data_IF_811822970389
#
_entry.id   IF_811822970389
#
_cell.length_a   1.000
_cell.length_b   1.000
_cell.length_c   1.000
_cell.angle_alpha   90.00
_cell.angle_beta   90.00
_cell.angle_gamma   90.00
#
_symmetry.space_group_name_H-M   'P 1'
#
loop_
_entity.id
_entity.type
_entity.pdbx_description
1 polymer ?
#
# COMPACT_ATOMS: atom_id res chain seq x y z
N UNK A 1 1.92 8.57 11.53
CA UNK A 1 0.28 8.81 11.56
C UNK A 1 0.28 8.78 10.25
N UNK A 2 -0.69 8.07 9.54
CA UNK A 2 -0.97 7.78 8.41
C UNK A 2 -2.26 8.39 8.04
N UNK A 3 -2.50 9.12 6.76
CA UNK A 3 -3.38 10.22 6.45
C UNK A 3 -3.58 9.84 4.96
N UNK A 4 -5.23 9.75 5.39
CA UNK A 4 -5.66 9.17 3.79
C UNK A 4 -6.77 9.92 3.21
N UNK A 5 -6.55 10.24 1.95
CA UNK A 5 -7.27 10.82 0.88
C UNK A 5 -8.55 10.41 0.23
N UNK A 6 -10.02 10.57 0.60
CA UNK A 6 -10.58 9.98 -0.60
C UNK A 6 -11.29 10.39 -1.50
N UNK A 7 -11.16 9.88 -2.77
CA UNK A 7 -11.74 10.40 -3.90
C UNK A 7 -10.59 10.85 -4.68
N UNK A 8 -11.24 11.54 -5.75
CA UNK A 8 -10.06 12.13 -6.86
C UNK A 8 -8.84 13.30 -6.25
N UNK A 9 -7.55 12.34 -6.47
CA UNK A 9 -6.41 13.62 -6.30
C UNK A 9 -5.35 13.30 -7.16
N UNK A 10 -5.93 14.50 -7.79
CA UNK A 10 -4.42 14.47 -9.16
C UNK A 10 -3.37 14.40 -9.22
N UNK A 11 -2.75 14.56 -8.11
CA UNK A 11 -0.91 14.57 -7.43
C UNK A 11 -1.01 12.82 -7.32
N UNK A 12 -1.76 12.15 -7.16
CA UNK A 12 -1.41 10.52 -6.90
C UNK A 12 -1.59 9.95 -7.95
N UNK A 13 -0.48 8.70 -7.74
CA UNK A 13 -0.05 8.19 -9.20
C UNK A 13 -1.37 7.02 -8.60
N UNK A 14 -2.21 7.25 -9.89
CA UNK A 14 -3.30 6.34 -9.96
C UNK A 14 -3.05 4.62 -10.32
N UNK A 15 -2.57 4.54 -11.39
CA UNK A 15 -1.88 3.34 -12.11
C UNK A 15 -0.18 2.86 -11.10
N UNK A 16 -0.39 2.17 -10.15
CA UNK A 16 0.42 1.96 -9.77
C UNK A 16 1.49 0.59 -9.79
N UNK A 17 0.84 0.07 -10.81
CA UNK A 17 1.53 -1.13 -11.92
C UNK A 17 2.48 -0.82 -12.59
N UNK A 18 1.56 0.34 -14.18
CA UNK A 18 2.42 0.47 -14.38
C UNK A 18 3.62 1.74 -14.28
N UNK A 19 3.39 2.43 -13.06
CA UNK A 19 4.49 2.95 -12.55
C UNK A 19 5.67 2.34 -11.98
N UNK A 20 5.35 1.42 -11.25
CA UNK A 20 6.35 0.07 -10.75
C UNK A 20 7.10 -0.41 -11.64
N UNK A 21 6.39 -0.62 -12.52
CA UNK A 21 7.02 -1.20 -14.06
C UNK A 21 8.07 -0.15 -14.43
N UNK A 22 8.47 1.00 -14.72
CA UNK A 22 8.76 1.64 -15.04
C UNK A 22 10.29 2.25 -13.60
N UNK A 23 9.46 2.12 -12.75
CA UNK A 23 10.41 2.68 -11.46
C UNK A 23 11.37 1.83 -10.41
N UNK A 24 10.48 0.75 -10.69
CA UNK A 24 10.96 -0.09 -9.54
C UNK A 24 13.09 -0.66 -9.51
N UNK A 25 13.55 -0.97 -8.63
CA UNK A 25 14.79 -0.89 -8.55
C UNK A 25 14.90 -2.11 -8.01
N UNK A 26 15.61 -3.16 -9.17
CA UNK A 26 15.71 -4.64 -8.49
C UNK A 26 16.73 -4.74 -6.80
N UNK A 27 17.49 -4.09 -6.83
CA UNK A 27 17.74 -3.81 -4.63
C UNK A 27 17.01 -3.52 -4.10
N UNK A 28 15.55 -3.40 -4.53
CA UNK A 28 14.18 -3.10 -3.34
C UNK A 28 13.47 -4.69 -3.54
N UNK A 29 13.47 -5.34 -4.18
CA UNK A 29 13.14 -6.27 -3.99
C UNK A 29 13.76 -7.87 -3.01
N UNK A 30 15.36 -7.81 -2.80
CA UNK A 30 15.83 -8.51 -1.69
C UNK A 30 15.78 -7.33 -0.65
N UNK A 31 15.31 -6.37 -0.54
CA UNK A 31 15.23 -5.74 1.16
C UNK A 31 14.45 -6.41 2.07
N UNK A 32 14.69 -6.79 3.01
CA UNK A 32 13.94 -7.49 4.27
C UNK A 32 12.75 -7.60 4.41
N UNK A 33 12.10 -5.90 4.40
CA UNK A 33 10.69 -5.28 4.52
C UNK A 33 10.29 -6.03 3.30
N UNK A 34 10.79 -5.30 2.24
CA UNK A 34 10.00 -6.03 0.91
C UNK A 34 9.86 -7.71 0.93
N UNK A 35 10.57 -8.34 1.16
CA UNK A 35 10.59 -9.79 1.79
C UNK A 35 9.60 -10.56 2.15
N UNK A 36 9.68 -9.55 3.19
CA UNK A 36 8.28 -9.65 4.03
C UNK A 36 7.02 -9.21 3.60
N UNK A 37 6.82 -8.48 2.74
CA UNK A 37 5.58 -7.69 2.16
C UNK A 37 5.43 -8.85 1.15
N UNK A 38 6.42 -9.68 0.31
CA UNK A 38 6.20 -10.82 -0.48
C UNK A 38 5.85 -12.12 0.07
N UNK A 39 6.09 -12.05 0.97
CA UNK A 39 6.05 -13.45 1.87
C UNK A 39 4.52 -13.48 2.00
N UNK A 40 3.99 -12.54 2.89
CA UNK A 40 2.82 -12.24 3.63
C UNK A 40 2.16 -12.05 2.65
N UNK A 41 1.62 -10.90 1.55
CA UNK A 41 0.91 -10.70 0.94
C UNK A 41 0.35 -11.35 -0.59
N UNK A 42 2.02 -11.93 -1.08
CA UNK A 42 1.70 -13.32 -2.33
C UNK A 42 1.90 -14.05 -2.16
N UNK A 43 2.51 -14.71 -0.74
CA UNK A 43 2.62 -16.47 -0.13
C UNK A 43 3.35 -16.48 -1.18
N UNK A 44 4.40 -15.14 -1.44
CA UNK A 44 5.60 -16.00 -2.34
C UNK A 44 7.30 -15.65 -1.89
N UNK A 45 8.15 -16.45 -2.13
CA UNK A 45 9.59 -16.70 -1.82
C UNK A 45 10.18 -16.13 -2.73
N UNK A 46 11.08 -15.15 -2.45
CA UNK A 46 12.05 -14.11 -3.15
C UNK A 46 13.36 -15.00 -2.81
N UNK A 47 13.59 -15.55 -3.85
CA UNK A 47 14.83 -16.43 -4.92
C UNK A 47 16.31 -15.28 -4.91
N UNK A 48 15.59 -14.04 -5.78
CA UNK A 48 16.91 -13.22 -5.73
C UNK A 48 15.69 -12.21 -6.60
N UNK A 49 17.01 -10.93 -6.49
CA UNK A 49 16.27 -9.65 -6.81
C UNK A 49 15.33 -9.98 -8.27
N UNK A 50 15.39 -11.09 -8.83
CA UNK A 50 14.86 -11.04 -10.67
C UNK A 50 13.75 -12.09 -10.45
N UNK A 51 14.40 -12.84 -9.21
CA UNK A 51 13.12 -14.32 -9.09
C UNK A 51 12.72 -14.36 -7.78
N UNK A 52 11.04 -14.65 -8.35
CA UNK A 52 10.63 -14.83 -7.32
C UNK A 52 9.96 -16.26 -7.45
N UNK A 53 9.58 -17.26 -6.04
CA UNK A 53 8.76 -18.48 -6.58
C UNK A 53 7.40 -18.06 -5.91
N UNK A 54 6.77 -17.90 -6.73
CA UNK A 54 4.82 -18.14 -6.36
C UNK A 54 4.54 -19.57 -6.00
N UNK A 55 3.56 -19.75 -5.46
CA UNK A 55 3.06 -20.97 -5.21
C UNK A 55 2.01 -21.43 -6.23
N UNK A 56 1.02 -20.40 -6.92
CA UNK A 56 0.38 -20.43 -8.09
C UNK A 56 1.24 -20.49 -9.59
N UNK A 57 1.99 -19.41 -9.76
CA UNK A 57 2.78 -19.54 -10.70
C UNK A 57 4.09 -19.85 -11.04
N UNK A 58 4.80 -20.66 -10.00
CA UNK A 58 5.91 -21.13 -10.04
C UNK A 58 6.80 -19.53 -9.85
N UNK A 59 8.38 -20.06 -10.51
CA UNK A 59 9.09 -18.47 -10.78
C UNK A 59 8.53 -17.77 -11.92
N UNK A 60 8.54 -16.58 -11.13
CA UNK A 60 8.02 -15.31 -11.88
C UNK A 60 9.45 -14.21 -11.76
N UNK A 61 9.05 -13.42 -12.18
CA UNK A 61 10.05 -12.04 -12.18
C UNK A 61 8.99 -10.88 -11.42
N UNK A 62 9.70 -10.01 -10.97
CA UNK A 62 8.95 -9.20 -10.11
C UNK A 62 7.71 -8.03 -10.72
N UNK A 63 7.72 -7.95 -11.98
CA UNK A 63 6.82 -7.34 -12.68
C UNK A 63 5.26 -8.36 -12.67
N UNK A 64 5.26 -9.51 -12.23
CA UNK A 64 4.29 -10.12 -12.19
C UNK A 64 3.90 -10.53 -11.01
N UNK A 65 4.38 -9.57 -9.59
CA UNK A 65 3.87 -9.66 -8.38
C UNK A 65 2.76 -8.93 -8.17
N UNK A 66 1.71 -9.27 -7.25
CA UNK A 66 0.15 -8.47 -7.12
C UNK A 66 0.12 -6.52 -7.68
N UNK A 67 -0.02 -6.36 -7.30
CA UNK A 67 -1.22 -5.18 -7.33
C UNK A 67 -0.92 -4.39 -6.00
N UNK A 68 -1.29 -5.33 -5.26
CA UNK A 68 -0.98 -4.55 -4.11
C UNK A 68 0.35 -4.76 -3.57
N UNK A 69 1.17 -5.72 -3.48
CA UNK A 69 2.36 -5.37 -3.57
C UNK A 69 3.09 -4.90 -4.09
N UNK A 70 2.84 -4.56 -5.42
CA UNK A 70 3.91 -3.58 -6.23
C UNK A 70 3.22 -1.82 -5.55
N UNK A 71 2.05 -1.81 -5.27
CA UNK A 71 1.62 -0.44 -4.59
C UNK A 71 2.46 -0.36 -3.00
N UNK A 72 2.47 -1.24 -2.66
CA UNK A 72 3.35 -1.30 -0.83
C UNK A 72 4.96 -0.74 -1.07
N UNK A 73 5.44 -1.86 -2.23
CA UNK A 73 6.89 -1.24 -2.49
C UNK A 73 6.99 -0.07 -2.84
N UNK A 74 5.98 0.86 -3.94
CA UNK A 74 6.04 1.93 -3.96
C UNK A 74 6.03 2.65 -2.85
N UNK A 75 5.06 2.83 -2.15
CA UNK A 75 4.86 3.10 -1.01
C UNK A 75 5.88 3.36 0.10
N UNK A 76 6.93 1.95 0.20
CA UNK A 76 7.99 1.60 1.35
C UNK A 76 9.12 2.43 0.25
N UNK A 77 9.81 2.80 -0.80
CA UNK A 77 10.54 3.07 -1.14
C UNK A 77 10.81 4.61 -2.05
N UNK A 78 9.66 4.83 -2.93
CA UNK A 78 9.37 6.33 -3.20
C UNK A 78 8.43 7.27 -2.62
N UNK A 79 9.19 8.11 -1.63
CA UNK A 79 8.66 9.21 -0.57
C UNK A 79 8.37 10.68 -1.58
N UNK A 80 8.61 10.46 -2.65
CA UNK A 80 8.04 11.61 -2.99
C UNK A 80 6.62 11.59 -3.62
N UNK A 81 6.34 10.47 -3.90
CA UNK A 81 4.60 10.69 -4.37
C UNK A 81 3.57 9.84 -3.57
N UNK A 82 2.35 10.48 -3.93
CA UNK A 82 1.90 9.88 -3.29
C UNK A 82 0.50 8.56 -4.06
N UNK A 83 0.49 7.22 -3.53
CA UNK A 83 -0.32 6.36 -4.36
C UNK A 83 -1.46 6.19 -3.82
N UNK A 84 -2.36 5.76 -5.05
CA UNK A 84 -3.59 4.77 -4.90
C UNK A 84 -3.40 3.96 -4.45
N UNK A 85 -4.09 3.70 -3.12
CA UNK A 85 -4.19 2.70 -2.24
C UNK A 85 -4.93 1.59 -2.33
N UNK A 86 -6.04 1.62 -3.32
CA UNK A 86 -7.16 1.11 -3.97
C UNK A 86 -7.22 -0.26 -4.54
N UNK A 87 -6.10 0.06 -5.14
CA UNK A 87 -5.25 -1.86 -5.68
C UNK A 87 -4.96 -2.53 -5.25
N UNK A 88 -4.78 -2.06 -3.58
CA UNK A 88 -4.36 -3.11 -2.59
C UNK A 88 -5.62 -3.47 -1.98
N UNK A 89 -5.41 -4.69 -1.65
CA UNK A 89 -6.27 -5.96 -0.64
C UNK A 89 -6.60 -5.39 1.05
N UNK A 90 -7.23 -5.68 1.61
CA UNK A 90 -7.17 -5.38 3.38
C UNK A 90 -5.82 -5.98 3.97
N UNK A 91 -5.66 -7.24 3.25
CA UNK A 91 -4.17 -7.53 3.77
C UNK A 91 -2.67 -6.89 3.96
N UNK A 92 -3.32 -5.59 2.91
CA UNK A 92 -2.02 -4.60 2.88
C UNK A 92 -1.98 -3.41 4.11
N UNK A 93 -3.33 -3.59 4.67
CA UNK A 93 -3.52 -2.57 5.83
C UNK A 93 -2.58 -2.08 6.71
N UNK A 94 -2.30 -3.50 7.35
CA UNK A 94 -1.39 -3.25 8.47
C UNK A 94 0.01 -3.26 7.93
N UNK A 95 0.64 -3.14 6.82
CA UNK A 95 1.93 -2.98 5.73
C UNK A 95 1.46 -1.17 5.97
N UNK A 96 0.76 -1.02 5.35
CA UNK A 96 0.42 1.04 5.58
C UNK A 96 0.50 1.34 6.39
N UNK A 97 -0.23 0.64 7.95
CA UNK A 97 -0.25 1.51 9.35
C UNK A 97 1.06 0.93 9.14
N UNK A 98 2.24 -0.11 9.53
CA UNK A 98 3.39 0.16 9.69
C UNK A 98 4.42 1.19 9.22
N UNK A 99 4.54 1.03 8.30
CA UNK A 99 5.53 2.43 7.41
C UNK A 99 4.40 3.57 8.17
N UNK A 100 3.42 3.65 8.28
CA UNK A 100 3.33 5.16 8.83
C UNK A 100 3.39 5.59 10.77
N UNK A 101 4.22 4.15 11.21
CA UNK A 101 4.70 4.71 12.52
C UNK A 101 5.87 5.33 12.07
N UNK A 102 6.89 5.08 11.49
CA UNK A 102 7.89 5.91 10.92
C UNK A 102 8.08 7.48 10.48
N UNK A 103 6.94 7.19 9.78
CA UNK A 103 6.87 8.42 8.57
C UNK A 103 5.78 9.07 8.73
N UNK A 104 5.88 10.16 8.07
CA UNK A 104 4.51 10.41 7.72
C UNK A 104 4.09 9.86 5.76
N UNK A 105 3.22 9.09 6.09
CA UNK A 105 2.52 8.69 4.67
C UNK A 105 1.10 9.33 4.16
N UNK A 106 1.29 9.48 3.07
CA UNK A 106 0.41 9.79 2.77
C UNK A 106 -0.37 8.74 1.51
N UNK A 107 -2.01 8.11 1.50
CA UNK A 107 -1.88 7.46 0.85
C UNK A 107 -3.74 7.99 0.28
N UNK A 108 -3.79 7.86 -1.32
CA UNK A 108 -5.34 7.79 -1.82
C UNK A 108 -6.20 6.88 -1.51
N UNK A 109 -7.15 6.87 -1.30
CA UNK A 109 -8.32 6.01 -1.81
C UNK A 109 -9.75 6.65 -2.38
N UNK A 110 -10.13 4.93 -3.09
CA UNK A 110 -11.65 5.18 -3.82
C UNK A 110 -12.10 4.41 -3.18
N UNK A 111 -12.37 3.25 -2.16
CA UNK A 111 -12.98 2.71 -0.97
C UNK A 111 -12.59 3.15 0.73
N UNK A 112 -13.25 2.60 1.07
CA UNK A 112 -12.60 2.73 2.57
C UNK A 112 -12.07 1.03 2.29
N UNK A 113 -10.83 1.15 3.31
CA UNK A 113 -9.98 -0.01 3.19
C UNK A 113 -10.25 -0.72 4.64
N UNK A 114 -10.65 -1.72 5.34
CA UNK A 114 -10.63 -2.14 5.98
C UNK A 114 -8.95 -2.35 7.05
N UNK A 115 -8.74 -1.48 8.09
CA UNK A 115 -7.45 -1.37 8.79
C UNK A 115 -7.64 -2.27 9.95
N UNK A 116 -8.80 -3.43 10.39
CA UNK A 116 -8.73 -4.26 11.44
C UNK A 116 -9.65 -3.47 12.59
N UNK A 117 -9.73 -4.06 13.36
CA UNK A 117 -10.49 -4.00 14.80
C UNK A 117 -10.04 -3.25 15.73
N UNK A 118 -8.44 -3.11 15.68
CA UNK A 118 -7.43 -2.62 16.40
C UNK A 118 -7.82 -1.25 16.42
N UNK A 119 -7.35 -0.10 17.58
CA UNK A 119 -7.64 0.84 17.10
C UNK A 119 -6.08 1.63 16.50
N UNK A 120 -6.52 2.26 15.67
CA UNK A 120 -5.40 3.20 15.11
C UNK A 120 -5.74 4.79 14.86
N UNK A 121 -4.72 5.41 14.35
CA UNK A 121 -4.82 7.32 14.16
C UNK A 121 -4.90 7.49 12.58
N UNK A 122 -5.89 7.33 11.97
CA UNK A 122 -5.56 8.63 10.51
C UNK A 122 -6.27 9.36 10.72
N UNK A 123 -5.45 10.38 9.94
CA UNK A 123 -6.02 11.41 9.65
C UNK A 123 -6.71 11.39 8.48
N UNK A 124 -8.29 11.74 8.28
CA UNK A 124 -8.89 11.90 7.04
C UNK A 124 -8.72 13.53 6.44
N UNK A 125 -7.83 13.23 5.60
CA UNK A 125 -7.13 14.66 4.69
C UNK A 125 -8.23 15.62 4.43
N UNK A 126 -9.29 15.52 4.02
CA UNK A 126 -10.44 15.87 3.37
C UNK A 126 -11.20 16.63 3.93
N UNK A 127 -11.00 16.64 5.37
CA UNK A 127 -12.17 17.22 6.49
C UNK A 127 -10.91 17.56 7.66
N UNK A 128 -9.73 17.41 7.16
CA UNK A 128 -8.69 16.97 8.60
C UNK A 128 -8.95 16.29 9.73
N UNK A 129 -9.69 15.69 10.06
CA UNK A 129 -9.92 14.75 11.16
C UNK A 129 -9.32 14.15 11.49
N UNK A 130 -9.06 13.13 12.67
CA UNK A 130 -8.28 12.22 13.14
C UNK A 130 -9.18 11.34 13.30
N UNK A 131 -9.41 9.92 12.95
CA UNK A 131 -10.37 9.13 13.74
C UNK A 131 -9.54 7.96 13.95
N UNK A 132 -10.09 7.20 15.12
CA UNK A 132 -9.66 6.29 15.73
C UNK A 132 -9.79 4.66 15.75
N UNK A 133 -11.01 4.60 14.44
CA UNK A 133 -11.34 2.90 14.56
C UNK A 133 -12.43 3.33 13.19
N UNK A 134 -12.67 1.91 12.53
CA UNK A 134 -13.30 1.62 11.73
C UNK A 134 -14.44 2.12 11.70
N UNK A 135 -15.50 2.40 12.77
CA UNK A 135 -16.75 2.88 12.00
C UNK A 135 -16.29 4.91 12.24
N UNK A 136 -15.31 5.16 12.88
CA UNK A 136 -15.84 6.61 12.59
C UNK A 136 -14.85 6.82 10.74
N UNK A 137 -14.03 5.83 10.78
CA UNK A 137 -13.69 5.99 9.45
C UNK A 137 -14.59 5.72 8.67
N UNK A 138 -15.15 4.50 8.60
CA UNK A 138 -16.14 4.67 7.61
C UNK A 138 -16.87 5.98 7.53
N UNK A 139 -17.82 6.41 8.83
CA UNK A 139 -19.01 7.82 8.72
C UNK A 139 -17.89 8.97 8.24
N UNK A 140 -16.52 9.40 8.28
CA UNK A 140 -16.25 10.40 7.84
C UNK A 140 -15.61 10.48 6.39
N UNK A 141 -15.86 9.25 5.72
CA UNK A 141 -15.24 9.08 3.93
C UNK A 141 -16.69 9.32 3.43
N UNK A 142 -17.52 9.10 3.72
CA UNK A 142 -18.97 9.12 2.76
C UNK A 142 -18.99 10.11 2.39
N UNK A 143 -18.76 11.32 2.80
CA UNK A 143 -19.19 12.47 1.65
C UNK A 143 -18.09 12.80 0.91
N UNK A 144 -17.15 11.54 0.39
CA UNK A 144 -15.64 11.55 -0.39
C UNK A 144 -15.81 10.28 -1.23
N UNK A 145 -16.16 9.85 -1.20
CA UNK A 145 -16.89 8.36 -1.97
C UNK A 145 -18.21 8.21 -2.77
#
# INVERSE_FOLDING_TARGET
MLSVYFGDMPEAIYNTATYFKNSYRSSWITDLYAVSIIKDVDRSDVVSENVIESPVLGSISPLQLSGGVKTLLLMRFDRKHIFNASTCGDNCAKWILDMAKDRKLVVNLYHVMDFGREDFKIKVVNSGRIVHNMADLIHESIPYL
#
